data_IF_047364995542
#
_entry.id   IF_047364995542
#
_cell.length_a   1.000
_cell.length_b   1.000
_cell.length_c   1.000
_cell.angle_alpha   90.00
_cell.angle_beta   90.00
_cell.angle_gamma   90.00
#
_symmetry.space_group_name_H-M   'P 1'
#
loop_
_entity.id
_entity.type
_entity.pdbx_description
1 polymer ?
#
# COMPACT_ATOMS: atom_id res chain seq x y z
N UNK A 1 50.02 40.75 -22.92
CA UNK A 1 51.51 39.73 -22.30
C UNK A 1 51.11 40.03 -20.86
N UNK A 2 51.40 38.89 -20.14
CA UNK A 2 52.14 38.54 -18.73
C UNK A 2 51.22 37.52 -17.82
N UNK A 3 51.20 36.28 -17.54
CA UNK A 3 51.25 35.30 -16.97
C UNK A 3 51.35 35.24 -15.50
N UNK A 4 51.12 35.05 -14.78
CA UNK A 4 51.11 34.82 -13.03
C UNK A 4 50.81 33.50 -12.24
N UNK A 5 51.56 32.49 -12.38
CA UNK A 5 51.30 31.28 -11.86
C UNK A 5 50.99 31.10 -10.53
N UNK A 6 50.08 30.10 -10.27
CA UNK A 6 50.42 29.40 -8.80
C UNK A 6 50.58 29.86 -7.20
N UNK A 7 49.40 29.40 -6.12
CA UNK A 7 50.00 28.39 -5.51
C UNK A 7 48.18 28.30 -4.66
N UNK A 8 47.70 26.96 -4.32
CA UNK A 8 46.77 26.90 -3.18
C UNK A 8 46.84 24.81 -3.19
N UNK A 9 47.70 25.12 -2.13
CA UNK A 9 47.37 23.52 -1.02
C UNK A 9 47.41 23.96 0.19
N UNK A 10 46.63 23.51 1.26
CA UNK A 10 46.97 22.17 1.73
C UNK A 10 45.31 21.63 2.24
N UNK A 11 45.16 20.60 1.85
CA UNK A 11 44.01 19.39 2.34
C UNK A 11 44.18 19.70 4.13
N UNK A 12 42.03 20.13 4.19
CA UNK A 12 42.04 20.30 5.86
C UNK A 12 41.00 19.31 5.40
N UNK A 13 41.36 18.28 6.43
CA UNK A 13 40.58 17.26 6.66
C UNK A 13 40.16 17.43 8.25
N UNK A 14 38.54 17.68 8.01
CA UNK A 14 37.29 17.32 8.86
C UNK A 14 36.38 16.64 8.84
N UNK A 15 36.77 15.48 9.57
CA UNK A 15 36.24 13.82 10.03
C UNK A 15 35.34 14.93 11.41
N UNK A 16 34.04 14.74 11.34
CA UNK A 16 32.89 15.00 12.44
C UNK A 16 31.54 14.47 11.45
N UNK A 17 31.38 13.07 12.27
CA UNK A 17 30.15 12.39 12.04
C UNK A 17 29.06 13.23 12.88
N UNK A 18 28.66 12.95 12.30
CA UNK A 18 26.55 13.39 12.85
C UNK A 18 25.59 13.29 11.87
N UNK A 19 24.52 12.80 11.75
CA UNK A 19 24.03 11.67 12.31
C UNK A 19 23.12 10.92 10.80
N UNK A 20 23.06 9.26 11.24
CA UNK A 20 22.34 8.59 10.56
C UNK A 20 20.46 9.41 10.64
N UNK A 21 19.58 8.53 10.22
CA UNK A 21 18.38 8.74 9.83
C UNK A 21 17.77 9.88 9.30
N UNK A 22 17.46 9.34 7.68
CA UNK A 22 15.95 9.19 7.14
C UNK A 22 15.68 8.09 6.87
N UNK A 23 15.36 6.98 8.21
CA UNK A 23 14.52 6.01 7.66
C UNK A 23 13.34 6.82 7.36
N UNK A 24 12.97 6.78 6.21
CA UNK A 24 11.41 7.30 6.00
C UNK A 24 10.49 5.67 6.33
N UNK A 25 11.27 5.63 7.55
CA UNK A 25 9.72 4.36 7.81
C UNK A 25 8.57 5.40 7.78
N UNK A 26 7.45 4.79 7.09
CA UNK A 26 6.23 5.37 6.56
C UNK A 26 5.42 5.64 7.70
N UNK A 27 5.48 6.72 8.56
CA UNK A 27 4.91 6.45 10.15
C UNK A 27 3.10 5.48 9.56
N UNK A 28 3.10 4.42 9.41
CA UNK A 28 1.67 3.84 9.43
C UNK A 28 1.39 3.70 10.93
N UNK A 29 0.42 4.78 11.27
CA UNK A 29 -0.36 5.27 12.68
C UNK A 29 -0.89 4.03 12.60
N UNK A 30 -0.69 3.71 13.87
CA UNK A 30 -0.96 2.19 14.44
C UNK A 30 -2.15 2.83 14.77
N UNK A 31 -3.06 2.95 13.99
CA UNK A 31 -4.46 2.58 14.14
C UNK A 31 -5.00 1.28 14.97
N UNK A 32 -5.45 1.27 16.06
CA UNK A 32 -5.48 0.37 16.93
C UNK A 32 -7.10 0.03 16.39
N UNK A 33 -7.16 -1.08 15.71
CA UNK A 33 -7.55 -2.35 15.27
C UNK A 33 -9.29 -1.99 15.56
N UNK A 34 -10.18 -1.65 15.24
CA UNK A 34 -11.75 -1.63 15.71
C UNK A 34 -12.23 -2.39 16.74
N UNK A 35 -13.24 -1.45 17.40
CA UNK A 35 -13.75 -1.61 18.62
C UNK A 35 -13.53 -3.13 19.18
N UNK A 36 -13.27 -3.31 20.70
CA UNK A 36 -13.07 -4.34 21.69
C UNK A 36 -14.63 -5.44 21.85
N UNK A 37 -14.50 -5.97 21.38
CA UNK A 37 -15.50 -7.40 21.80
C UNK A 37 -14.72 -8.26 22.73
N UNK A 38 -15.24 -8.88 23.93
CA UNK A 38 -14.64 -9.74 24.37
C UNK A 38 -13.97 -10.92 23.44
N UNK A 39 -13.22 -11.13 23.57
CA UNK A 39 -12.38 -11.92 22.77
C UNK A 39 -11.18 -11.55 21.74
N UNK A 40 -11.11 -10.53 21.19
CA UNK A 40 -10.14 -9.87 20.21
C UNK A 40 -10.72 -9.24 19.28
N UNK A 41 -9.80 -7.86 19.00
CA UNK A 41 -9.70 -6.84 17.65
C UNK A 41 -10.29 -7.88 16.70
N UNK A 42 -11.78 -7.09 15.70
CA UNK A 42 -11.71 -7.55 14.56
C UNK A 42 -11.35 -6.99 13.17
N UNK A 43 -10.96 -7.79 12.64
CA UNK A 43 -10.27 -7.25 10.87
C UNK A 43 -11.61 -7.07 10.22
N UNK A 44 -11.60 -6.35 9.12
CA UNK A 44 -12.64 -6.25 8.23
C UNK A 44 -12.98 -7.41 7.44
N UNK A 45 -12.09 -8.42 7.79
CA UNK A 45 -12.29 -9.84 6.60
C UNK A 45 -13.44 -10.31 7.09
N UNK A 46 -13.57 -10.16 8.68
CA UNK A 46 -14.34 -10.91 9.73
C UNK A 46 -16.03 -10.22 9.42
N UNK A 47 -15.91 -9.08 8.81
CA UNK A 47 -17.19 -8.13 8.11
C UNK A 47 -17.83 -8.91 7.38
N UNK A 48 -17.05 -9.99 6.44
CA UNK A 48 -17.19 -10.26 5.04
C UNK A 48 -17.73 -11.51 4.57
N UNK A 49 -18.35 -11.76 3.95
CA UNK A 49 -19.31 -12.82 3.90
C UNK A 49 -18.87 -13.50 2.57
N UNK A 50 -18.31 -15.07 2.56
CA UNK A 50 -17.83 -15.19 0.75
C UNK A 50 -19.01 -15.83 -0.06
N UNK A 51 -18.27 -15.09 -1.43
CA UNK A 51 -18.91 -15.29 -2.40
C UNK A 51 -19.39 -13.77 -2.76
N UNK A 52 -19.32 -13.46 -3.94
CA UNK A 52 -19.38 -12.00 -5.00
C UNK A 52 -20.94 -11.30 -4.88
N UNK A 53 -21.89 -12.65 -4.57
CA UNK A 53 -23.34 -11.89 -4.24
C UNK A 53 -23.27 -11.32 -2.78
N UNK A 54 -22.49 -11.42 -1.90
CA UNK A 54 -22.30 -10.63 -0.96
C UNK A 54 -21.47 -9.80 0.04
N UNK A 55 -21.39 -9.30 -1.34
CA UNK A 55 -20.06 -7.94 -1.96
C UNK A 55 -20.87 -6.52 -0.96
N UNK A 56 -20.22 -6.17 -0.10
CA UNK A 56 -20.29 -4.67 0.56
C UNK A 56 -19.51 -3.82 0.20
N UNK A 57 -20.27 -2.83 -0.10
CA UNK A 57 -20.06 -1.21 -0.86
C UNK A 57 -18.65 -0.72 -0.10
N UNK A 58 -18.03 -0.26 -0.10
CA UNK A 58 -17.07 0.85 1.11
C UNK A 58 -17.77 1.41 1.88
N UNK A 59 -18.67 2.18 1.63
CA UNK A 59 -19.46 3.28 2.35
C UNK A 59 -20.14 2.04 3.24
N UNK A 60 -20.57 1.11 3.10
CA UNK A 60 -21.27 0.22 4.26
C UNK A 60 -20.36 -0.62 5.27
N UNK A 61 -18.94 -0.53 4.35
CA UNK A 61 -17.72 -0.65 5.76
C UNK A 61 -17.21 0.62 6.52
N UNK A 62 -17.60 1.62 5.82
CA UNK A 62 -17.33 3.20 6.84
C UNK A 62 -18.63 2.89 7.52
N UNK A 63 -19.92 2.65 7.41
CA UNK A 63 -20.66 2.70 8.56
C UNK A 63 -20.59 1.58 9.83
N UNK A 64 -20.06 0.01 9.23
CA UNK A 64 -19.93 -0.78 10.07
C UNK A 64 -18.70 -0.45 10.64
N UNK A 65 -17.41 -0.01 10.29
CA UNK A 65 -16.33 0.14 11.28
C UNK A 65 -15.95 1.49 11.76
N UNK A 66 -17.00 2.07 11.35
CA UNK A 66 -16.77 3.99 12.13
C UNK A 66 -15.54 4.70 11.94
N UNK A 67 -14.78 4.06 10.57
CA UNK A 67 -13.59 4.37 10.11
C UNK A 67 -14.12 5.28 8.45
N UNK A 68 -13.18 6.08 8.55
CA UNK A 68 -12.92 6.77 7.32
C UNK A 68 -12.52 5.80 5.98
N UNK A 69 -13.12 6.00 4.57
CA UNK A 69 -12.47 5.61 3.72
C UNK A 69 -10.99 5.08 3.64
N UNK A 70 -10.31 6.14 3.96
CA UNK A 70 -8.99 5.78 3.84
C UNK A 70 -8.26 4.64 4.33
N UNK A 71 -9.24 4.60 5.97
CA UNK A 71 -8.42 3.56 6.71
C UNK A 71 -9.04 2.19 6.46
N UNK A 72 -10.59 2.52 5.70
CA UNK A 72 -10.62 1.11 5.55
C UNK A 72 -10.06 0.23 4.47
N UNK A 73 -9.38 0.94 3.14
CA UNK A 73 -8.99 0.43 2.34
C UNK A 73 -7.35 -0.41 2.65
N UNK A 74 -6.45 1.03 3.56
CA UNK A 74 -5.48 0.80 4.22
C UNK A 74 -5.51 -0.56 4.80
N UNK A 75 -6.39 -1.06 6.08
CA UNK A 75 -7.07 -2.21 6.44
C UNK A 75 -7.31 -3.41 5.85
N UNK A 76 -8.00 -3.28 4.56
CA UNK A 76 -8.21 -4.23 3.77
C UNK A 76 -6.75 -4.78 2.95
N UNK A 77 -5.76 -3.45 2.47
CA UNK A 77 -4.53 -4.24 1.92
C UNK A 77 -3.64 -4.43 2.58
N UNK A 78 -3.83 -4.40 4.30
CA UNK A 78 -3.07 -5.50 5.00
C UNK A 78 -3.12 -6.61 5.80
N UNK A 79 -4.63 -6.88 5.51
CA UNK A 79 -5.04 -8.29 5.52
C UNK A 79 -4.73 -8.97 4.43
N UNK A 80 -5.02 -8.44 3.03
CA UNK A 80 -4.60 -9.08 1.79
C UNK A 80 -2.91 -9.94 1.87
N UNK A 81 -2.32 -8.61 2.22
CA UNK A 81 -0.98 -9.05 2.42
C UNK A 81 -0.27 -10.20 3.57
N UNK A 82 -1.16 -10.22 4.78
CA UNK A 82 -1.37 -11.12 5.55
C UNK A 82 -2.19 -12.05 5.30
N UNK A 83 -2.58 -12.27 4.00
CA UNK A 83 -3.08 -13.64 3.67
C UNK A 83 -4.63 -13.74 3.85
N UNK A 84 -6.02 -13.08 4.15
CA UNK A 84 -6.48 -12.67 4.01
C UNK A 84 -7.19 -12.65 2.25
N UNK A 85 -8.05 -13.26 2.13
CA UNK A 85 -8.41 -13.02 0.75
C UNK A 85 -9.16 -12.27 0.13
N UNK A 86 -9.23 -10.81 0.79
CA UNK A 86 -10.59 -10.27 0.31
C UNK A 86 -10.61 -9.57 -1.06
N UNK A 87 -11.34 -9.94 -1.23
CA UNK A 87 -11.87 -9.72 -2.99
C UNK A 87 -12.60 -8.33 -3.20
N UNK A 88 -12.12 -7.49 -4.55
CA UNK A 88 -13.24 -6.52 -5.14
C UNK A 88 -12.89 -6.57 -6.67
N UNK A 89 -14.42 -6.89 -6.83
CA UNK A 89 -14.95 -6.16 -8.25
C UNK A 89 -14.83 -4.75 -8.48
N UNK A 90 -14.53 -4.29 -9.18
CA UNK A 90 -15.00 -2.52 -9.00
C UNK A 90 -16.64 -1.74 -9.35
N UNK A 91 -17.52 -3.14 -8.98
CA UNK A 91 -19.15 -2.63 -9.14
C UNK A 91 -19.69 -2.43 -7.55
N UNK A 92 -19.52 -4.00 -7.18
CA UNK A 92 -20.47 -4.28 -5.98
C UNK A 92 -19.57 -4.28 -4.52
N UNK A 93 -18.77 -4.10 -4.62
CA UNK A 93 -17.60 -4.11 -3.46
C UNK A 93 -16.94 -4.87 -3.13
N UNK A 94 -16.87 -4.79 -1.66
CA UNK A 94 -15.71 -6.52 -1.20
C UNK A 94 -16.28 -7.59 -0.57
N UNK A 95 -15.61 -8.54 -1.02
CA UNK A 95 -16.07 -9.66 -0.12
C UNK A 95 -14.72 -10.78 -0.05
N UNK A 96 -15.34 -11.80 0.50
CA UNK A 96 -14.59 -13.16 0.72
C UNK A 96 -14.65 -14.16 -0.83
N UNK A 97 -13.66 -14.94 -1.11
CA UNK A 97 -13.82 -16.23 -2.47
C UNK A 97 -15.07 -16.94 -1.95
N UNK A 98 -15.90 -17.43 -2.38
CA UNK A 98 -16.87 -18.46 -2.26
C UNK A 98 -16.34 -19.56 -2.73
N UNK A 99 -15.39 -19.42 -3.91
CA UNK A 99 -15.02 -20.89 -4.49
C UNK A 99 -13.04 -20.16 -4.80
N UNK A 100 -12.77 -21.27 -5.45
CA UNK A 100 -11.38 -21.25 -5.99
C UNK A 100 -11.07 -20.30 -7.08
N UNK A 101 -12.18 -20.43 -7.86
CA UNK A 101 -12.21 -19.52 -9.29
C UNK A 101 -12.71 -18.02 -8.99
N UNK A 102 -12.90 -17.73 -8.03
CA UNK A 102 -12.98 -16.28 -7.92
C UNK A 102 -11.94 -15.56 -7.27
N UNK A 103 -11.06 -16.34 -6.43
CA UNK A 103 -9.47 -16.25 -5.92
C UNK A 103 -8.76 -15.86 -6.93
N UNK A 104 -8.38 -17.27 -7.88
CA UNK A 104 -8.06 -17.13 -9.02
C UNK A 104 -7.89 -16.20 -10.15
N UNK A 105 -9.56 -15.96 -11.04
CA UNK A 105 -9.71 -14.60 -11.10
C UNK A 105 -9.50 -13.81 -10.65
N UNK A 106 -9.29 -13.23 -9.87
CA UNK A 106 -9.04 -11.81 -8.60
C UNK A 106 -7.13 -11.63 -8.83
N UNK A 107 -6.86 -12.86 -8.39
CA UNK A 107 -5.13 -12.92 -9.07
C UNK A 107 -4.46 -12.53 -10.39
N UNK A 108 -5.42 -13.37 -11.05
CA UNK A 108 -5.46 -13.32 -12.51
C UNK A 108 -5.19 -11.85 -12.81
N UNK A 109 -6.58 -10.63 -12.74
CA UNK A 109 -6.75 -9.68 -12.96
C UNK A 109 -5.91 -8.57 -12.18
N UNK A 110 -5.17 -8.75 -11.01
CA UNK A 110 -4.81 -8.18 -10.50
C UNK A 110 -3.03 -8.07 -11.04
N UNK A 111 -2.43 -9.41 -11.49
CA UNK A 111 -1.57 -9.46 -12.19
C UNK A 111 -1.64 -8.97 -13.57
N UNK A 112 -2.36 -8.83 -14.37
CA UNK A 112 -2.44 -8.19 -15.56
C UNK A 112 -2.27 -6.85 -15.36
N UNK A 113 -3.15 -6.20 -14.34
CA UNK A 113 -3.30 -4.61 -13.93
C UNK A 113 -1.78 -4.62 -13.72
N UNK A 114 -1.05 -5.14 -13.13
CA UNK A 114 0.27 -4.86 -12.52
C UNK A 114 1.26 -4.61 -14.10
N UNK A 115 0.98 -5.69 -14.53
CA UNK A 115 1.58 -5.91 -15.85
C UNK A 115 1.60 -4.43 -17.07
N UNK A 116 0.24 -4.16 -16.72
CA UNK A 116 -0.05 -2.85 -17.65
C UNK A 116 0.02 -1.49 -17.21
N UNK A 117 0.23 -1.32 -15.38
CA UNK A 117 1.50 -0.23 -14.84
C UNK A 117 2.64 -0.29 -14.98
N UNK A 118 3.17 -1.28 -15.38
CA UNK A 118 4.52 -1.48 -15.50
C UNK A 118 4.80 -1.19 -17.22
N UNK A 119 4.42 -1.40 -18.06
CA UNK A 119 4.53 -0.96 -19.73
C UNK A 119 4.12 0.82 -19.39
N UNK A 120 2.86 1.17 -18.99
CA UNK A 120 2.63 2.42 -18.75
C UNK A 120 4.24 3.50 -17.91
N UNK A 121 4.15 2.95 -16.87
CA UNK A 121 5.85 3.57 -16.63
C UNK A 121 6.93 3.64 -17.65
N UNK A 122 7.41 2.36 -17.79
CA UNK A 122 7.88 2.14 -19.11
C UNK A 122 7.69 3.04 -19.62
N UNK A 123 6.87 3.61 -20.62
CA UNK A 123 6.13 4.63 -22.05
C UNK A 123 7.18 5.84 -21.35
N UNK A 124 6.62 6.34 -20.27
CA UNK A 124 6.85 7.84 -19.27
C UNK A 124 7.99 7.57 -19.09
N UNK A 125 9.06 6.76 -18.86
CA UNK A 125 10.45 6.64 -18.55
C UNK A 125 10.88 7.28 -20.07
N UNK A 126 10.42 6.09 -20.80
CA UNK A 126 11.11 6.51 -22.49
C UNK A 126 10.77 7.70 -23.24
N UNK A 127 10.29 8.27 -22.72
CA UNK A 127 9.30 9.99 -23.17
C UNK A 127 10.71 10.94 -22.36
N UNK A 128 11.21 10.78 -21.92
CA UNK A 128 12.44 11.81 -21.26
C UNK A 128 12.26 13.17 -21.48
N UNK A 129 12.14 13.78 -20.54
CA UNK A 129 12.54 14.71 -20.57
C UNK A 129 13.71 16.15 -20.55
#
# INVERSE_FOLDING_TARGET
MAKAEKRARPDAATSRRAGQEKQRTSSNSRNKHITQAPGGQWGIADLLLPGRENAIPRRELERLTGLDGRTVRLMIERERREGRPILADNATGYYLPATEHERAACVRSMRHRADEIRKTAEAIDRAGV
#
